data_IF_397556552118
#
_entry.id   IF_397556552118
#
_cell.length_a   1.000
_cell.length_b   1.000
_cell.length_c   1.000
_cell.angle_alpha   90.00
_cell.angle_beta   90.00
_cell.angle_gamma   90.00
#
_symmetry.space_group_name_H-M   'P 1'
#
loop_
_entity.id
_entity.type
_entity.pdbx_description
1 polymer ?
#
# COMPACT_ATOMS: atom_id res chain seq x y z
N UNK A 1 -21.25 15.10 0.06
CA UNK A 1 -21.24 14.21 0.57
C UNK A 1 -20.17 13.28 0.10
N UNK A 2 -19.89 12.30 1.36
CA UNK A 2 -18.54 11.28 1.01
C UNK A 2 -18.86 10.30 0.52
N UNK A 3 -18.58 10.01 -0.76
CA UNK A 3 -19.25 8.61 -1.64
C UNK A 3 -18.48 7.52 -0.76
N UNK A 4 -19.40 6.66 -0.71
CA UNK A 4 -18.97 5.69 0.25
C UNK A 4 -17.70 4.72 -1.01
N UNK A 5 -17.14 4.18 -0.18
CA UNK A 5 -15.86 3.11 -0.57
C UNK A 5 -16.61 2.30 -1.63
N UNK A 6 -16.15 1.74 -2.47
CA UNK A 6 -16.29 0.61 -3.27
C UNK A 6 -16.03 -0.60 -2.15
N UNK A 7 -16.38 -1.69 -2.13
CA UNK A 7 -16.09 -3.10 -1.25
C UNK A 7 -14.59 -3.36 -1.67
N UNK A 8 -14.09 -3.22 -2.73
CA UNK A 8 -12.68 -3.51 -3.63
C UNK A 8 -11.51 -2.67 -2.62
N UNK A 9 -12.10 -1.40 -2.25
CA UNK A 9 -11.41 -0.52 -1.81
C UNK A 9 -10.58 -0.50 -0.61
N UNK A 10 -10.96 -1.47 0.20
CA UNK A 10 -10.27 -2.53 1.64
C UNK A 10 -8.92 -2.91 1.07
N UNK A 11 -8.92 -3.78 -0.36
CA UNK A 11 -8.59 -4.71 -1.18
C UNK A 11 -6.76 -4.22 -0.25
N UNK A 12 -5.73 -5.11 -0.52
CA UNK A 12 -4.42 -5.36 0.34
C UNK A 12 -4.39 -4.91 1.68
N UNK A 13 -2.51 -4.71 1.89
CA UNK A 13 -1.67 -4.34 2.92
C UNK A 13 -2.61 -2.88 3.38
N UNK A 14 -2.26 -3.43 5.06
CA UNK A 14 -2.52 -1.89 5.89
C UNK A 14 -2.19 -2.54 6.99
N UNK A 15 -1.43 -0.99 7.75
CA UNK A 15 -1.46 -1.23 9.26
C UNK A 15 -2.56 -1.03 9.77
N UNK A 16 -2.18 -2.05 10.80
CA UNK A 16 -3.51 -2.01 11.91
C UNK A 16 -2.69 -1.48 13.27
N UNK A 17 -3.10 -0.13 13.77
CA UNK A 17 -2.54 0.24 14.62
C UNK A 17 -3.99 1.27 15.67
N UNK A 18 -3.60 1.30 16.80
CA UNK A 18 -4.35 1.76 17.57
C UNK A 18 -4.88 3.57 17.30
N UNK A 19 -6.44 4.01 17.40
CA UNK A 19 -6.27 4.96 16.66
C UNK A 19 -5.38 6.41 16.62
N UNK A 20 -5.07 6.62 17.89
CA UNK A 20 -3.73 7.99 18.51
C UNK A 20 -2.90 7.43 17.87
N UNK A 21 -1.79 6.43 17.22
CA UNK A 21 -0.86 5.90 16.96
C UNK A 21 0.14 6.88 15.97
N UNK A 22 0.83 7.56 15.97
CA UNK A 22 1.69 8.07 14.73
C UNK A 22 2.70 6.98 14.32
N UNK A 23 1.70 6.55 12.52
CA UNK A 23 2.55 5.33 11.80
C UNK A 23 3.95 5.20 11.58
N UNK A 24 4.35 6.50 11.95
CA UNK A 24 5.75 6.74 11.94
C UNK A 24 7.12 6.39 13.30
N UNK A 25 6.56 6.06 14.51
CA UNK A 25 6.51 6.18 15.34
C UNK A 25 6.56 4.74 16.10
N UNK A 26 5.67 3.88 15.04
CA UNK A 26 4.92 2.17 15.68
C UNK A 26 6.88 1.67 16.54
N UNK A 27 7.64 2.15 15.87
CA UNK A 27 8.59 1.30 16.04
C UNK A 27 9.06 -0.50 16.14
N UNK A 28 10.00 -0.69 17.24
CA UNK A 28 9.82 -2.04 17.28
C UNK A 28 9.00 -3.20 18.26
N UNK A 29 7.49 -2.22 18.07
CA UNK A 29 6.75 -2.90 19.09
C UNK A 29 5.38 -3.01 18.54
N UNK A 30 5.95 -4.48 18.30
CA UNK A 30 4.54 -4.96 17.84
C UNK A 30 3.45 -4.71 16.62
N UNK A 31 3.90 -4.58 15.93
CA UNK A 31 3.33 -3.46 14.60
C UNK A 31 2.24 -4.57 14.00
N UNK A 32 1.14 -4.57 13.25
CA UNK A 32 0.33 -5.41 12.83
C UNK A 32 0.23 -4.49 11.59
N UNK A 33 -0.25 -6.03 10.81
CA UNK A 33 -0.80 -5.34 9.10
C UNK A 33 -1.63 -7.10 9.21
N UNK A 34 -2.71 -5.79 8.67
CA UNK A 34 -3.88 -7.15 7.98
C UNK A 34 -3.63 -6.78 6.42
N UNK A 35 -3.96 -8.15 5.77
CA UNK A 35 -3.57 -8.19 4.21
C UNK A 35 -5.13 -8.31 3.57
N UNK A 36 -6.17 -8.04 3.07
CA UNK A 36 -7.57 -8.17 3.01
C UNK A 36 -7.21 -8.70 1.20
N UNK A 37 -6.89 -10.12 0.71
CA UNK A 37 -7.09 -10.43 -0.34
C UNK A 37 -8.16 -10.92 -1.22
N UNK A 38 -8.40 -10.46 -2.64
CA UNK A 38 -9.52 -10.32 -3.42
C UNK A 38 -10.70 -11.66 -3.17
N UNK A 39 -10.44 -12.63 -3.15
CA UNK A 39 -10.90 -13.75 -3.25
C UNK A 39 -11.90 -14.01 -1.07
N UNK A 40 -11.61 -12.92 -0.66
CA UNK A 40 -12.30 -12.62 0.27
C UNK A 40 -11.49 -13.75 1.40
N UNK A 41 -10.35 -13.33 1.31
CA UNK A 41 -9.76 -13.87 2.56
C UNK A 41 -8.80 -12.92 2.87
N UNK A 42 -8.90 -13.05 4.04
CA UNK A 42 -7.83 -12.37 5.38
C UNK A 42 -6.27 -12.89 6.25
N UNK A 43 -5.35 -12.24 5.72
CA UNK A 43 -4.35 -12.69 7.10
C UNK A 43 -3.49 -11.27 8.07
N UNK A 44 -3.73 -11.52 8.94
CA UNK A 44 -3.18 -10.78 10.46
C UNK A 44 -2.05 -10.60 10.33
N UNK A 45 -0.79 -10.45 10.15
CA UNK A 45 0.59 -10.18 10.44
C UNK A 45 0.95 -9.54 12.08
N UNK A 46 1.96 -10.02 12.49
CA UNK A 46 2.61 -9.06 13.26
C UNK A 46 3.75 -8.77 13.15
N UNK A 47 4.90 -7.90 13.34
CA UNK A 47 5.86 -7.44 13.02
C UNK A 47 6.59 -7.37 14.03
N UNK A 48 8.45 -7.74 13.98
CA UNK A 48 9.44 -7.75 14.97
C UNK A 48 10.54 -7.84 13.93
N UNK A 49 11.37 -7.58 14.37
CA UNK A 49 12.85 -6.91 13.99
C UNK A 49 13.04 -7.82 12.77
N UNK A 50 12.25 -6.99 12.18
CA UNK A 50 12.40 -7.12 10.46
C UNK A 50 11.38 -7.99 9.81
N UNK A 51 10.61 -8.78 10.55
CA UNK A 51 10.19 -9.74 9.80
C UNK A 51 8.48 -9.90 10.22
N UNK A 52 7.84 -10.08 9.06
CA UNK A 52 5.90 -10.64 9.38
C UNK A 52 6.30 -11.68 10.00
N UNK A 53 5.20 -12.07 10.76
CA UNK A 53 4.78 -13.75 11.57
C UNK A 53 3.02 -13.49 10.94
N UNK A 54 2.90 -14.61 10.41
CA UNK A 54 1.53 -14.89 10.37
C UNK A 54 0.35 -14.86 11.97
N UNK A 55 0.14 -14.25 12.53
CA UNK A 55 -0.72 -14.71 13.55
C UNK A 55 -2.32 -14.51 13.34
N UNK A 56 -3.11 -14.98 12.88
CA UNK A 56 -4.31 -15.39 12.12
C UNK A 56 -4.73 -15.28 10.56
N UNK A 57 -5.31 -15.68 10.15
CA UNK A 57 -5.63 -16.04 8.93
C UNK A 57 -7.55 -16.23 8.56
N UNK A 58 -8.35 -16.09 8.00
CA UNK A 58 -9.51 -16.15 7.69
C UNK A 58 -10.30 -15.26 6.40
N UNK A 59 -11.96 -15.26 6.86
CA UNK A 59 -12.36 -14.45 5.75
C UNK A 59 -13.03 -13.04 6.07
N UNK A 60 -12.79 -12.39 5.54
CA UNK A 60 -13.51 -10.96 5.42
C UNK A 60 -14.39 -10.47 4.46
N UNK A 61 -15.46 -9.64 5.07
CA UNK A 61 -16.42 -9.28 4.06
C UNK A 61 -16.26 -7.34 4.29
N UNK A 62 -16.66 -6.77 3.89
CA UNK A 62 -16.58 -5.60 3.68
C UNK A 62 -17.96 -4.57 2.68
N UNK A 63 -18.44 -4.08 3.32
CA UNK A 63 -20.12 -3.55 1.98
C UNK A 63 -19.60 -2.09 2.09
N UNK A 64 -18.48 -1.17 2.08
CA UNK A 64 -17.95 0.10 2.48
C UNK A 64 -18.82 0.96 3.54
N UNK A 65 -19.45 0.51 4.75
CA UNK A 65 -19.54 0.86 5.76
C UNK A 65 -19.36 -0.05 6.99
N UNK A 66 -19.31 -1.44 6.59
CA UNK A 66 -18.87 -2.54 7.98
C UNK A 66 -17.54 -3.16 7.35
N UNK A 67 -16.86 -3.47 8.21
CA UNK A 67 -15.74 -4.14 7.75
C UNK A 67 -16.12 -5.66 9.06
N UNK A 68 -16.65 -6.47 8.73
CA UNK A 68 -16.72 -8.28 9.42
C UNK A 68 -15.51 -9.08 9.14
N UNK A 69 -14.93 -9.46 10.33
CA UNK A 69 -13.64 -10.25 9.96
C UNK A 69 -13.68 -11.57 10.82
N UNK A 70 -13.81 -12.75 9.85
CA UNK A 70 -14.42 -13.88 10.86
C UNK A 70 -12.79 -15.12 10.54
N UNK A 71 -12.11 -14.73 11.97
CA UNK A 71 -10.84 -15.82 11.99
C UNK A 71 -11.58 -16.64 13.13
N UNK A 72 -10.26 -16.75 14.12
CA UNK A 72 -10.40 -17.28 15.50
C UNK A 72 -11.40 -16.77 16.15
N UNK A 73 -11.89 -15.24 16.26
CA UNK A 73 -13.03 -15.02 16.75
C UNK A 73 -13.52 -13.78 15.22
N UNK A 74 -14.92 -13.51 15.50
CA UNK A 74 -15.71 -12.79 14.72
C UNK A 74 -15.24 -10.96 15.25
N UNK A 75 -14.94 -10.38 14.51
CA UNK A 75 -15.30 -9.12 14.85
C UNK A 75 -15.76 -8.00 13.59
N UNK A 76 -16.29 -7.09 14.61
CA UNK A 76 -17.37 -6.17 13.51
C UNK A 76 -16.85 -4.73 13.62
N UNK A 77 -15.95 -3.98 12.73
CA UNK A 77 -16.03 -2.64 12.63
C UNK A 77 -16.89 -1.89 12.17
N UNK A 78 -17.26 -0.53 12.38
CA UNK A 78 -18.17 0.34 11.47
C UNK A 78 -16.67 0.94 10.87
N UNK A 79 -16.88 1.56 9.03
CA UNK A 79 -15.57 1.60 8.85
C UNK A 79 -15.69 3.17 8.41
N UNK A 80 -14.58 4.26 8.72
CA UNK A 80 -14.96 5.82 8.47
C UNK A 80 -13.55 5.74 7.42
N UNK A 81 -14.29 6.21 6.04
CA UNK A 81 -12.96 5.92 4.94
C UNK A 81 -12.90 7.77 5.01
N UNK A 82 -12.14 8.21 5.61
CA UNK A 82 -11.97 9.34 5.50
C UNK A 82 -10.91 10.07 4.90
N UNK A 83 -10.22 9.32 4.13
CA UNK A 83 -8.49 9.37 3.05
C UNK A 83 -8.66 7.87 2.74
N UNK A 84 -8.46 7.85 1.41
CA UNK A 84 -7.89 6.53 0.49
C UNK A 84 -6.34 5.81 0.98
N UNK A 85 -5.83 6.37 2.28
CA UNK A 85 -4.80 5.38 2.59
C UNK A 85 -4.67 5.47 3.99
N UNK A 86 -6.14 5.89 4.64
CA UNK A 86 -6.15 6.00 6.58
C UNK A 86 -8.22 6.01 6.52
N UNK A 87 -8.38 4.42 6.99
CA UNK A 87 -9.58 4.33 7.63
C UNK A 87 -9.47 4.11 8.76
N UNK A 88 -10.28 5.10 9.76
CA UNK A 88 -11.28 4.49 11.14
C UNK A 88 -11.81 3.60 11.45
N UNK A 89 -11.65 2.70 12.00
CA UNK A 89 -12.42 1.32 12.53
C UNK A 89 -12.75 1.46 14.08
N UNK A 90 -14.16 2.07 13.93
CA UNK A 90 -15.01 1.90 15.23
C UNK A 90 -14.82 0.32 15.93
N UNK A 91 -14.73 -0.33 16.57
CA UNK A 91 -14.46 -1.46 17.41
C UNK A 91 -15.45 -0.95 18.78
N UNK A 92 -15.74 -2.46 19.03
CA UNK A 92 -16.77 -2.29 20.33
C UNK A 92 -16.02 -1.93 21.74
N UNK A 93 -14.39 -1.76 21.74
CA UNK A 93 -13.84 -1.50 23.16
C UNK A 93 -12.83 -0.53 22.90
N UNK A 94 -12.22 -0.32 21.63
CA UNK A 94 -11.45 1.23 21.49
C UNK A 94 -11.77 1.22 19.73
N UNK A 95 -11.41 2.23 19.39
CA UNK A 95 -10.99 2.65 17.50
C UNK A 95 -9.81 2.77 17.52
N UNK A 96 -9.48 1.76 16.05
CA UNK A 96 -8.40 1.46 15.18
C UNK A 96 -8.34 2.58 14.13
N UNK A 97 -7.28 2.57 13.46
CA UNK A 97 -6.96 3.21 12.35
C UNK A 97 -6.37 1.84 11.59
N UNK A 98 -6.41 1.84 9.94
CA UNK A 98 -5.63 0.76 8.98
C UNK A 98 -5.30 2.63 8.34
N UNK A 99 -4.14 1.75 7.82
CA UNK A 99 -3.24 2.98 7.41
C UNK A 99 -2.10 2.34 6.71
N UNK A 100 -2.27 2.89 4.64
CA UNK A 100 -1.09 2.43 3.77
C UNK A 100 -0.11 3.23 3.78
N UNK A 101 0.93 2.37 4.17
CA UNK A 101 2.11 2.97 4.69
C UNK A 101 2.92 3.72 5.56
N UNK A 102 3.63 4.44 6.30
CA UNK A 102 3.59 5.48 7.47
C UNK A 102 3.05 6.99 7.13
N UNK A 103 2.48 6.97 5.70
CA UNK A 103 2.02 8.87 5.20
C UNK A 103 1.50 9.46 6.70
N UNK A 104 1.74 10.74 6.46
CA UNK A 104 1.22 11.44 7.16
C UNK A 104 0.60 12.42 6.47
N UNK A 105 -0.07 13.47 7.67
CA UNK A 105 -0.72 14.37 5.93
C UNK A 105 0.20 15.13 5.64
N UNK A 106 1.18 15.54 6.04
CA UNK A 106 2.78 16.15 5.44
C UNK A 106 3.49 15.94 4.34
N UNK A 107 2.76 14.05 4.19
CA UNK A 107 3.17 14.01 2.48
C UNK A 107 2.58 13.94 1.91
N UNK A 108 1.64 14.77 1.74
CA UNK A 108 0.38 15.51 0.51
C UNK A 108 0.24 16.15 -0.15
N UNK A 109 1.90 17.19 0.11
CA UNK A 109 1.87 18.10 -0.09
C UNK A 109 2.40 17.76 -1.49
N UNK A 110 1.81 18.78 -3.06
CA UNK A 110 2.59 18.80 -4.33
C UNK A 110 4.17 19.28 -4.03
N UNK A 111 4.79 17.58 -5.23
CA UNK A 111 6.02 18.23 -5.33
C UNK A 111 6.28 19.83 -6.25
N UNK A 112 7.27 20.00 -5.27
CA UNK A 112 8.14 21.57 -6.32
C UNK A 112 8.59 21.04 -7.60
N UNK A 113 8.29 21.66 -8.65
CA UNK A 113 8.15 21.48 -10.16
C UNK A 113 9.50 20.80 -10.53
N UNK A 114 10.72 21.04 -9.96
CA UNK A 114 12.11 20.61 -10.71
C UNK A 114 12.27 19.42 -10.00
N UNK A 115 11.44 19.06 -8.74
CA UNK A 115 11.49 17.69 -8.25
C UNK A 115 10.40 16.82 -8.95
N UNK A 116 9.04 17.48 -9.32
CA UNK A 116 8.37 16.66 -10.44
C UNK A 116 9.29 16.19 -11.61
N UNK A 117 9.52 17.15 -12.01
CA UNK A 117 10.61 17.14 -13.45
C UNK A 117 11.28 15.95 -13.53
N UNK A 118 12.21 15.92 -12.02
CA UNK A 118 13.68 14.95 -12.20
C UNK A 118 12.87 13.64 -11.81
N UNK A 119 11.95 13.75 -11.15
CA UNK A 119 10.93 12.40 -10.62
C UNK A 119 10.35 11.66 -12.56
N UNK A 120 10.04 12.20 -13.46
CA UNK A 120 9.79 11.75 -14.25
C UNK A 120 10.82 11.52 -15.40
N UNK A 121 11.85 12.71 -15.14
CA UNK A 121 13.34 11.88 -16.25
C UNK A 121 13.76 10.30 -15.87
N UNK A 122 14.10 10.67 -14.13
CA UNK A 122 14.50 9.55 -13.69
C UNK A 122 13.94 9.14 -12.53
N UNK A 123 12.73 7.93 -12.97
CA UNK A 123 12.24 7.60 -11.77
C UNK A 123 12.91 6.66 -10.80
N UNK A 124 14.19 6.23 -11.49
CA UNK A 124 15.01 5.08 -10.38
C UNK A 124 15.44 6.19 -9.61
N UNK A 125 15.02 8.03 -9.15
CA UNK A 125 15.34 8.37 -8.01
C UNK A 125 14.29 8.11 -7.13
N UNK A 126 13.52 7.48 -7.23
CA UNK A 126 12.12 6.95 -6.20
C UNK A 126 12.54 5.27 -5.83
N UNK A 127 13.61 5.30 -4.46
CA UNK A 127 13.65 4.00 -4.19
C UNK A 127 12.82 3.26 -3.25
N UNK A 128 12.78 2.58 -3.78
CA UNK A 128 11.54 1.38 -2.76
C UNK A 128 12.19 0.74 -1.26
N UNK A 129 11.48 1.08 -0.15
CA UNK A 129 12.01 0.43 0.74
C UNK A 129 10.78 -0.10 1.87
N UNK A 130 11.10 -1.54 2.40
CA UNK A 130 9.80 -2.31 2.67
C UNK A 130 11.17 -2.64 3.85
N UNK A 131 10.35 -2.05 5.29
CA UNK A 131 11.02 -2.79 6.45
C UNK A 131 10.74 -3.92 6.83
N UNK A 132 10.13 -4.68 6.14
CA UNK A 132 9.59 -6.35 6.72
C UNK A 132 9.84 -7.01 5.28
N UNK A 133 9.95 -8.40 5.49
CA UNK A 133 9.50 -9.26 4.42
C UNK A 133 8.96 -8.85 3.12
N UNK A 134 9.50 -8.62 1.98
CA UNK A 134 8.85 -8.22 0.64
C UNK A 134 7.60 -9.14 0.50
N UNK A 135 6.99 -10.15 0.76
CA UNK A 135 6.49 -11.09 0.21
C UNK A 135 4.80 -10.76 0.43
N UNK A 136 4.54 -9.70 1.79
CA UNK A 136 3.52 -9.40 1.73
C UNK A 136 3.16 -8.07 2.09
N UNK A 137 4.53 -7.64 2.31
CA UNK A 137 4.51 -5.76 3.02
C UNK A 137 4.08 -4.68 2.39
N UNK A 138 3.93 -3.68 2.44
CA UNK A 138 3.57 -2.56 2.18
C UNK A 138 5.23 -2.08 1.55
N UNK A 139 5.19 -1.38 0.60
CA UNK A 139 6.46 -0.84 -0.06
C UNK A 139 6.47 0.52 -0.03
N UNK A 140 7.56 1.38 0.52
CA UNK A 140 7.30 2.95 0.15
C UNK A 140 8.13 3.31 -0.10
N UNK A 141 7.62 4.43 -1.08
CA UNK A 141 8.35 5.16 -2.62
C UNK A 141 9.17 6.66 -1.57
N UNK A 142 10.45 6.56 -1.46
CA UNK A 142 10.81 7.54 -1.01
C UNK A 142 12.10 8.10 -2.56
N UNK A 143 11.49 9.64 -2.76
CA UNK A 143 12.31 10.22 -3.94
C UNK A 143 13.65 10.86 -2.72
N UNK A 144 14.51 10.56 -3.21
CA UNK A 144 16.50 10.65 -3.12
C UNK A 144 16.74 11.46 -3.74
N UNK A 145 17.46 13.02 -3.69
CA UNK A 145 18.08 13.58 -4.03
C UNK A 145 19.50 14.12 -3.08
N UNK A 146 20.42 14.68 -3.54
CA UNK A 146 21.86 14.93 -2.43
C UNK A 146 21.19 15.27 -1.50
N UNK A 147 20.13 16.05 -0.89
CA UNK A 147 19.94 16.90 -0.06
C UNK A 147 18.32 16.57 0.21
N UNK A 148 18.15 16.01 -0.07
CA UNK A 148 16.60 15.38 0.06
C UNK A 148 15.98 14.56 0.01
N UNK A 149 14.98 14.25 0.87
CA UNK A 149 14.34 12.82 1.14
C UNK A 149 13.47 12.51 1.54
N UNK A 150 12.35 12.42 0.54
CA UNK A 150 11.24 13.12 0.70
C UNK A 150 9.71 11.90 0.59
N UNK A 151 9.27 11.16 1.16
CA UNK A 151 8.05 10.14 0.98
C UNK A 151 7.15 10.36 -0.27
N UNK A 152 6.95 9.66 -1.27
CA UNK A 152 6.14 10.03 -2.21
C UNK A 152 4.83 9.14 -2.54
N UNK A 153 4.87 7.64 -1.78
CA UNK A 153 3.77 7.36 -2.13
C UNK A 153 4.15 6.08 -1.04
N UNK A 154 3.09 5.07 -1.69
CA UNK A 154 3.27 3.46 -1.30
C UNK A 154 2.54 2.49 -1.98
N UNK A 155 2.89 1.22 -2.34
CA UNK A 155 1.93 0.25 -2.77
C UNK A 155 1.93 -1.08 -2.03
N UNK A 156 1.14 -1.96 -2.36
CA UNK A 156 1.52 -3.37 -1.82
C UNK A 156 0.82 -4.11 -3.34
N UNK A 157 1.65 -5.71 -3.49
CA UNK A 157 1.52 -6.04 -4.46
C UNK A 157 0.38 -7.56 -4.20
N UNK A 158 -0.30 -7.98 -4.94
CA UNK A 158 -0.67 -8.93 -5.42
C UNK A 158 0.16 -9.75 -6.88
N UNK A 159 0.35 -10.86 -6.31
CA UNK A 159 1.40 -11.67 -7.77
C UNK A 159 0.77 -12.95 -7.67
N UNK A 160 0.47 -13.86 -9.03
CA UNK A 160 -0.13 -14.65 -8.93
C UNK A 160 1.04 -15.39 -9.80
N UNK A 161 2.19 -16.72 -9.43
CA UNK A 161 3.35 -16.46 -10.36
C UNK A 161 2.70 -17.95 -11.34
N UNK A 162 1.38 -18.45 -11.47
CA UNK A 162 1.09 -19.19 -12.48
C UNK A 162 0.66 -18.41 -13.92
N UNK A 163 -0.16 -17.11 -13.66
CA UNK A 163 -0.46 -16.91 -14.97
C UNK A 163 0.49 -15.51 -14.73
N UNK A 164 1.61 -15.66 -14.35
CA UNK A 164 2.29 -14.04 -14.43
C UNK A 164 1.93 -12.94 -14.15
N UNK A 165 0.62 -12.51 -13.68
CA UNK A 165 -0.07 -11.39 -13.36
C UNK A 165 0.35 -10.71 -12.22
N UNK A 166 0.78 -9.31 -12.50
CA UNK A 166 0.92 -8.99 -10.88
C UNK A 166 0.14 -7.56 -10.92
N UNK A 167 -0.67 -7.54 -10.23
CA UNK A 167 -1.60 -6.58 -9.58
C UNK A 167 -0.97 -5.21 -8.18
N UNK A 168 -0.64 -4.53 -8.41
CA UNK A 168 -0.28 -2.98 -7.49
C UNK A 168 -1.17 -2.11 -7.24
N UNK A 169 -1.37 -2.10 -5.96
CA UNK A 169 -2.41 -1.01 -5.15
C UNK A 169 -1.44 0.39 -4.93
N UNK A 170 -1.56 0.99 -6.09
CA UNK A 170 -0.91 2.30 -5.59
C UNK A 170 -1.27 3.27 -4.56
N UNK A 171 -1.09 4.18 -3.86
CA UNK A 171 -1.09 5.22 -2.85
C UNK A 171 -0.22 6.28 -3.05
N UNK A 172 -0.49 7.10 -4.22
CA UNK A 172 0.20 8.53 -4.60
C UNK A 172 0.32 9.14 -3.35
N UNK A 173 1.44 9.75 -2.62
CA UNK A 173 1.29 10.71 -1.39
C UNK A 173 1.47 12.26 -2.10
N UNK A 174 2.55 11.66 -3.30
CA UNK A 174 2.95 13.29 -3.62
C UNK A 174 1.82 13.72 -4.63
N UNK A 175 1.62 14.83 -4.56
CA UNK A 175 0.79 15.57 -5.97
C UNK A 175 2.10 16.27 -7.05
N UNK A 176 1.11 16.09 -7.94
CA UNK A 176 1.93 16.45 -9.51
C UNK A 176 2.24 15.50 -10.39
N UNK A 177 2.42 14.08 -10.13
CA UNK A 177 2.89 13.15 -10.78
C UNK A 177 2.03 12.48 -11.90
N UNK A 178 1.97 12.49 -12.93
CA UNK A 178 1.50 11.97 -13.84
C UNK A 178 1.25 10.36 -13.80
N UNK A 179 0.15 9.72 -13.97
CA UNK A 179 -0.07 8.04 -14.39
C UNK A 179 1.16 7.13 -14.67
N UNK A 180 1.72 8.30 -16.14
CA UNK A 180 2.89 7.35 -16.80
C UNK A 180 3.94 7.22 -15.78
N UNK A 181 4.29 8.53 -15.19
CA UNK A 181 5.52 8.43 -14.05
C UNK A 181 5.18 7.73 -13.46
N UNK A 182 4.42 7.45 -12.52
CA UNK A 182 3.53 6.07 -11.56
C UNK A 182 4.41 4.91 -11.99
N UNK A 183 3.60 4.53 -13.34
CA UNK A 183 3.98 3.30 -14.42
C UNK A 183 5.33 2.97 -14.54
N UNK A 184 6.10 4.01 -14.48
CA UNK A 184 7.64 3.86 -14.94
C UNK A 184 8.50 3.84 -13.45
N UNK A 185 7.93 4.57 -12.38
CA UNK A 185 8.46 4.17 -10.80
C UNK A 185 8.52 2.40 -10.66
N UNK A 186 7.34 2.53 -10.79
CA UNK A 186 7.33 0.78 -10.55
C UNK A 186 8.01 -0.14 -11.54
N UNK A 187 7.89 -0.02 -12.92
CA UNK A 187 8.98 -1.04 -14.17
C UNK A 187 10.17 -0.76 -13.65
N UNK A 188 10.99 0.42 -13.57
CA UNK A 188 12.41 0.69 -13.39
C UNK A 188 12.94 0.65 -12.04
N UNK A 189 12.30 1.35 -10.91
CA UNK A 189 12.72 1.53 -9.46
C UNK A 189 12.05 0.20 -8.98
N UNK A 190 10.91 -0.13 -8.93
CA UNK A 190 10.67 -1.89 -8.41
C UNK A 190 10.98 -3.04 -9.26
N UNK A 191 10.23 -3.36 -10.51
CA UNK A 191 10.56 -4.48 -11.33
C UNK A 191 12.12 -4.31 -11.57
N UNK A 192 12.67 -3.65 -12.35
CA UNK A 192 13.86 -4.01 -13.09
C UNK A 192 15.41 -3.73 -11.98
N UNK A 193 14.90 -2.52 -11.16
CA UNK A 193 15.96 -2.64 -9.79
C UNK A 193 15.70 -3.30 -8.60
N UNK A 194 14.35 -2.99 -7.91
CA UNK A 194 14.03 -3.64 -6.65
C UNK A 194 14.34 -5.37 -6.94
N UNK A 195 13.21 -5.49 -7.53
CA UNK A 195 13.01 -7.50 -7.64
C UNK A 195 13.86 -7.45 -8.46
N UNK A 196 15.36 -6.75 -9.26
CA UNK A 196 15.82 -7.53 -10.04
C UNK A 196 15.49 -8.12 -11.10
N UNK A 197 14.41 -7.79 -11.89
CA UNK A 197 14.49 -8.16 -12.93
C UNK A 197 13.19 -9.06 -13.08
N UNK A 198 12.67 -9.77 -12.20
CA UNK A 198 11.60 -10.91 -12.22
C UNK A 198 11.22 -11.72 -13.37
N UNK A 199 11.53 -12.74 -13.68
CA UNK A 199 11.19 -13.75 -14.84
C UNK A 199 9.65 -14.02 -14.62
N UNK A 200 9.00 -14.19 -13.76
CA UNK A 200 7.55 -14.52 -13.22
C UNK A 200 6.89 -13.59 -12.86
N UNK A 201 7.14 -12.08 -14.17
CA UNK A 201 6.34 -11.43 -13.97
C UNK A 201 5.89 -10.58 -15.47
N UNK A 202 4.62 -11.09 -15.95
CA UNK A 202 4.56 -10.93 -17.74
C UNK A 202 3.88 -9.40 -18.06
N UNK A 203 2.61 -9.94 -17.10
CA UNK A 203 1.82 -8.22 -17.16
C UNK A 203 1.58 -7.90 -15.67
N UNK A 204 1.36 -6.53 -15.34
CA UNK A 204 1.35 -5.26 -14.25
C UNK A 204 0.11 -4.64 -14.58
N UNK A 205 -0.54 -4.63 -13.86
CA UNK A 205 -1.89 -3.84 -13.41
C UNK A 205 -1.69 -2.90 -12.29
N UNK A 206 -1.22 -1.61 -12.66
CA UNK A 206 -1.52 -0.86 -11.41
C UNK A 206 -2.95 -0.24 -11.42
N UNK A 207 -3.60 -0.26 -9.90
CA UNK A 207 -4.51 0.08 -9.66
C UNK A 207 -4.25 1.61 -8.70
N UNK A 208 -4.54 3.41 -9.15
CA UNK A 208 -4.44 4.47 -8.25
C UNK A 208 -5.72 4.45 -7.64
N UNK A 209 -5.24 4.13 -5.86
CA UNK A 209 -6.11 4.00 -4.93
C UNK A 209 -7.29 5.38 -4.41
N UNK A 210 -6.36 6.46 -5.28
CA UNK A 210 -7.03 7.35 -4.83
C UNK A 210 -8.05 7.88 -5.77
N UNK A 211 -7.69 8.04 -7.08
CA UNK A 211 -9.20 7.96 -7.86
C UNK A 211 -9.23 6.89 -8.70
N UNK A 212 -9.32 5.37 -8.22
CA UNK A 212 -9.80 4.40 -8.71
C UNK A 212 -9.60 4.38 -10.20
N UNK A 213 -8.01 4.87 -10.97
CA UNK A 213 -7.64 4.80 -12.31
C UNK A 213 -7.06 3.41 -12.24
N UNK A 214 -7.07 2.43 -13.30
CA UNK A 214 -5.93 1.60 -13.29
C UNK A 214 -5.61 1.58 -14.69
N UNK A 215 -4.17 0.79 -14.76
CA UNK A 215 -2.96 1.19 -15.82
C UNK A 215 -2.55 -0.58 -16.24
N UNK A 216 -2.57 -0.69 -17.08
CA UNK A 216 -2.03 -2.54 -17.63
C UNK A 216 -0.87 -1.74 -18.65
N UNK A 217 0.05 -2.95 -18.13
CA UNK A 217 1.78 -2.31 -19.03
C UNK A 217 1.70 -4.48 -19.26
N UNK A 218 2.63 -4.42 -20.33
CA UNK A 218 3.41 -5.87 -20.12
C UNK A 218 4.45 -5.76 -19.88
N UNK A 219 5.11 -6.23 -18.96
CA UNK A 219 6.11 -6.42 -18.58
C UNK A 219 7.16 -7.28 -19.56
N UNK A 220 8.16 -7.05 -20.38
CA UNK A 220 9.09 -7.76 -21.46
C UNK A 220 10.41 -7.37 -20.42
N UNK A 221 10.91 -8.70 -20.48
CA UNK A 221 12.33 -9.19 -20.38
C UNK A 221 13.14 -8.23 -21.29
N UNK A 222 13.72 -7.15 -21.33
CA UNK A 222 14.50 -6.44 -21.87
C UNK A 222 15.97 -7.38 -21.89
#
# INVERSE_FOLDING_TARGET
MRERPLPEAIRGSWYYLPANTDPRQTGEKGIQMYRFRLDGTFSLFGGRAGSWTEKERGEYTFDGQFLIIRGRNTETFRVKASRYWRWTLEGKKEDYVLVRGKATDDDFKALPPEQAKEIRILPIRVLIHNEYDEREGIFELVYESENIRKPVGSFFVEHNTEDGKMWVGLSPWAEGLEPKTWERIIRESFLDIHRSKPDDVTVVTIRNLRDNESKVFNYVLG
#
